data_IF_929521814168
#
_entry.id   IF_929521814168
#
_cell.length_a   1.000
_cell.length_b   1.000
_cell.length_c   1.000
_cell.angle_alpha   90.00
_cell.angle_beta   90.00
_cell.angle_gamma   90.00
#
_symmetry.space_group_name_H-M   'P 1'
#
loop_
_entity.id
_entity.type
_entity.pdbx_description
1 polymer ?
#
# COMPACT_ATOMS: atom_id res chain seq x y z
N UNK A 1 -11.22 11.63 17.38
CA UNK A 1 -11.58 10.29 17.40
C UNK A 1 -11.59 8.89 16.52
N UNK A 2 -10.78 9.70 15.36
CA UNK A 2 -10.39 8.32 13.98
C UNK A 2 -9.09 8.13 14.56
N UNK A 3 -7.86 8.58 14.79
CA UNK A 3 -6.68 8.39 15.61
C UNK A 3 -7.00 7.72 17.28
N UNK A 4 -7.97 7.55 17.69
CA UNK A 4 -7.78 7.09 18.84
C UNK A 4 -8.48 5.37 18.39
N UNK A 5 -9.54 5.45 17.83
CA UNK A 5 -9.83 3.88 17.10
C UNK A 5 -8.76 3.33 15.88
N UNK A 6 -7.81 3.96 15.00
CA UNK A 6 -6.33 3.43 14.68
C UNK A 6 -6.05 2.87 15.67
N UNK A 7 -5.41 3.54 16.91
CA UNK A 7 -4.71 3.28 18.06
C UNK A 7 -4.71 2.15 18.68
N UNK A 8 -5.99 1.97 18.88
CA UNK A 8 -6.71 0.85 19.25
C UNK A 8 -5.77 -0.27 20.23
N UNK A 9 -5.02 -1.12 18.70
CA UNK A 9 -4.28 -2.27 18.86
C UNK A 9 -3.44 -1.43 19.74
N UNK A 10 -2.66 -0.57 19.79
CA UNK A 10 -1.50 -0.27 20.66
C UNK A 10 -2.12 0.00 22.37
N UNK A 11 -3.16 0.49 22.19
CA UNK A 11 -3.57 0.78 23.70
C UNK A 11 -4.11 -0.08 24.21
N UNK A 12 -4.51 -1.19 23.52
CA UNK A 12 -4.95 -2.85 24.98
C UNK A 12 -3.53 -3.33 24.36
N UNK A 13 -2.63 -3.40 23.53
CA UNK A 13 -1.19 -4.08 24.17
C UNK A 13 -0.58 -3.35 25.72
N UNK A 14 -1.24 -1.60 25.33
CA UNK A 14 -0.32 -1.17 26.69
C UNK A 14 -0.99 -1.52 28.32
N UNK A 15 -2.08 -2.32 27.45
CA UNK A 15 -2.67 -2.89 29.18
C UNK A 15 -2.56 -4.24 29.69
N UNK A 16 -1.71 -4.74 28.39
CA UNK A 16 -1.54 -6.35 28.86
C UNK A 16 -0.78 -6.19 30.07
N UNK A 17 -1.36 -7.35 30.85
CA UNK A 17 -0.76 -7.43 32.53
C UNK A 17 0.49 -8.89 32.10
N UNK A 18 0.32 -9.33 31.20
CA UNK A 18 1.46 -10.43 30.98
C UNK A 18 1.32 -10.72 29.35
N UNK A 19 3.03 -10.24 28.87
CA UNK A 19 3.19 -9.68 27.52
C UNK A 19 3.62 -11.31 26.73
N UNK A 20 3.24 -11.69 26.54
CA UNK A 20 3.51 -13.05 25.89
C UNK A 20 4.41 -12.67 24.22
N UNK A 21 5.58 -12.99 24.57
CA UNK A 21 6.18 -12.48 22.80
C UNK A 21 6.05 -14.13 22.04
N UNK A 22 5.13 -13.98 21.29
CA UNK A 22 4.84 -15.40 20.66
C UNK A 22 4.90 -15.35 19.28
N UNK A 23 4.96 -16.34 18.30
CA UNK A 23 5.28 -16.47 16.88
C UNK A 23 4.41 -15.63 16.26
N UNK A 24 3.43 -15.19 16.57
CA UNK A 24 2.54 -14.23 16.16
C UNK A 24 3.27 -12.90 16.21
N UNK A 25 3.56 -12.34 17.12
CA UNK A 25 4.11 -10.79 17.25
C UNK A 25 5.88 -11.10 16.43
N UNK A 26 6.41 -12.10 16.12
CA UNK A 26 7.10 -11.87 15.35
C UNK A 26 7.27 -11.89 14.07
N UNK A 27 5.50 -12.60 13.13
CA UNK A 27 5.34 -11.87 12.06
C UNK A 27 5.33 -10.82 12.04
N UNK A 28 3.99 -10.32 12.91
CA UNK A 28 3.67 -9.36 12.95
C UNK A 28 4.87 -7.95 13.24
N UNK A 29 6.35 -8.22 13.86
CA UNK A 29 7.52 -7.42 13.43
C UNK A 29 7.90 -7.23 12.08
N UNK A 30 7.76 -8.71 11.62
CA UNK A 30 8.69 -8.84 10.31
C UNK A 30 6.72 -7.98 9.47
N UNK A 31 6.36 -8.20 9.56
CA UNK A 31 5.11 -7.23 8.61
C UNK A 31 5.63 -5.95 8.83
N UNK A 32 5.47 -5.49 10.15
CA UNK A 32 5.51 -3.81 10.31
C UNK A 32 7.07 -3.75 9.76
N UNK A 33 7.91 -4.58 9.81
CA UNK A 33 9.35 -3.76 9.24
C UNK A 33 9.09 -3.71 7.02
N UNK A 34 7.95 -5.11 6.84
CA UNK A 34 8.09 -4.53 5.39
C UNK A 34 7.48 -3.13 4.72
N UNK A 35 6.49 -3.14 5.53
CA UNK A 35 5.26 -2.09 5.94
C UNK A 35 6.55 -0.31 5.72
N UNK A 36 7.15 -0.36 6.55
CA UNK A 36 8.15 0.82 7.29
C UNK A 36 9.05 0.83 5.66
N UNK A 37 9.85 -0.93 5.32
CA UNK A 37 10.17 -0.44 4.01
C UNK A 37 9.90 0.00 2.73
N UNK A 38 8.40 -0.44 2.71
CA UNK A 38 7.60 0.18 1.56
C UNK A 38 6.95 1.84 1.24
N UNK A 39 7.07 2.33 2.72
CA UNK A 39 6.59 3.22 2.94
C UNK A 39 7.42 4.22 2.77
N UNK A 40 8.71 4.08 3.26
CA UNK A 40 9.61 5.21 3.48
C UNK A 40 10.66 5.09 2.03
N UNK A 41 10.73 3.91 1.49
CA UNK A 41 11.01 4.13 0.03
C UNK A 41 10.54 4.36 -1.22
N UNK A 42 9.53 3.53 -1.19
CA UNK A 42 8.39 4.32 -1.74
C UNK A 42 7.96 5.88 -1.96
N UNK A 43 8.31 6.49 -0.92
CA UNK A 43 7.98 7.99 -1.20
C UNK A 43 9.32 8.65 -1.07
N UNK A 44 10.41 7.94 -0.81
CA UNK A 44 11.25 8.77 -1.19
C UNK A 44 11.65 8.48 -3.21
N UNK A 45 11.53 7.67 -3.48
CA UNK A 45 11.60 7.00 -4.55
C UNK A 45 10.40 8.36 -5.51
N UNK A 46 9.14 8.43 -5.14
CA UNK A 46 7.88 9.29 -5.43
C UNK A 46 9.14 10.64 -5.22
N UNK A 47 9.61 11.08 -4.21
CA UNK A 47 10.03 12.71 -4.03
C UNK A 47 11.32 13.00 -4.75
N UNK A 48 12.31 11.84 -5.13
CA UNK A 48 13.18 12.05 -5.97
C UNK A 48 12.76 12.21 -7.58
N UNK A 49 11.74 11.21 -8.09
CA UNK A 49 11.49 11.40 -9.53
C UNK A 49 10.35 13.04 -9.73
N UNK A 50 9.65 13.31 -8.37
CA UNK A 50 9.20 14.70 -8.92
C UNK A 50 10.07 15.84 -8.24
N UNK A 51 11.47 15.35 -8.10
CA UNK A 51 12.06 16.45 -7.85
C UNK A 51 13.15 16.73 -9.04
N UNK A 52 12.99 16.10 -10.18
CA UNK A 52 13.70 15.79 -11.61
C UNK A 52 12.69 16.73 -12.63
N UNK A 53 12.99 17.89 -13.34
CA UNK A 53 11.91 18.31 -14.12
C UNK A 53 11.64 17.84 -15.14
N UNK A 54 12.48 17.02 -15.70
CA UNK A 54 12.46 16.10 -16.81
C UNK A 54 11.89 14.82 -16.52
N UNK A 55 10.99 14.68 -15.44
CA UNK A 55 9.70 13.74 -15.24
C UNK A 55 8.47 14.16 -15.51
N UNK A 56 8.26 15.47 -15.48
CA UNK A 56 7.53 16.42 -16.02
C UNK A 56 6.17 15.56 -17.11
N UNK A 57 5.07 15.07 -16.79
CA UNK A 57 3.94 13.82 -16.79
C UNK A 57 4.32 13.05 -17.45
N UNK A 58 5.56 12.45 -17.09
CA UNK A 58 5.73 10.91 -17.18
C UNK A 58 5.41 10.23 -16.16
N UNK A 59 5.37 8.76 -16.14
CA UNK A 59 4.86 7.93 -15.29
C UNK A 59 6.31 7.31 -14.38
N UNK A 60 5.95 7.32 -13.27
CA UNK A 60 6.80 6.65 -11.99
C UNK A 60 6.50 5.30 -11.78
N UNK A 61 7.61 3.99 -13.00
CA UNK A 61 7.01 3.00 -13.50
C UNK A 61 8.02 1.83 -13.28
N UNK A 62 9.14 2.48 -12.09
CA UNK A 62 10.38 1.59 -11.84
C UNK A 62 10.79 1.96 -9.93
N UNK A 63 11.38 0.83 -9.56
CA UNK A 63 11.44 0.24 -8.39
C UNK A 63 10.42 -0.65 -7.66
N UNK A 64 9.90 0.25 -6.59
CA UNK A 64 8.84 0.10 -6.01
C UNK A 64 7.14 -0.01 -6.83
N UNK A 65 7.16 0.97 -7.68
CA UNK A 65 6.53 1.44 -7.93
C UNK A 65 5.73 0.45 -9.82
N UNK A 66 6.97 -0.46 -10.13
CA UNK A 66 6.89 -1.02 -10.82
C UNK A 66 5.95 -2.35 -10.49
N UNK A 67 5.83 -2.75 -8.73
CA UNK A 67 5.22 -3.99 -8.93
C UNK A 67 3.74 -3.69 -8.32
N UNK A 68 3.67 -2.55 -7.67
CA UNK A 68 2.34 -1.63 -7.34
C UNK A 68 2.31 -0.28 -7.47
N UNK A 69 1.18 0.01 -7.93
CA UNK A 69 0.70 1.71 -8.27
C UNK A 69 0.91 2.69 -6.98
N UNK A 70 0.84 1.68 -5.68
CA UNK A 70 0.74 2.59 -4.33
C UNK A 70 1.73 2.05 -3.17
N UNK A 71 2.93 1.45 -3.47
CA UNK A 71 3.40 0.91 -2.53
C UNK A 71 3.79 2.02 -1.01
N UNK A 72 3.80 3.12 -0.95
CA UNK A 72 3.23 3.35 -0.27
C UNK A 72 1.96 3.38 0.95
N UNK A 73 0.77 3.07 0.30
CA UNK A 73 -0.30 2.73 0.81
C UNK A 73 -0.61 1.46 0.98
N UNK A 74 0.36 0.27 0.50
CA UNK A 74 0.60 -1.09 1.14
C UNK A 74 1.32 -0.99 2.35
N UNK A 75 2.70 -0.49 2.19
CA UNK A 75 3.66 0.11 3.27
C UNK A 75 2.96 0.66 5.02
N UNK A 76 2.15 1.74 4.53
CA UNK A 76 0.99 1.78 5.87
C UNK A 76 0.16 0.77 5.93
N UNK A 77 -0.59 0.30 5.59
CA UNK A 77 -1.29 -1.16 5.66
C UNK A 77 -0.48 -1.96 6.71
N UNK A 78 0.39 -2.05 5.83
CA UNK A 78 1.23 -3.28 6.52
C UNK A 78 1.84 -3.03 7.95
N UNK A 79 1.90 -1.58 8.09
CA UNK A 79 2.15 -1.42 9.41
C UNK A 79 1.56 -1.71 10.72
N UNK A 80 0.41 -0.90 9.74
CA UNK A 80 -1.04 -1.13 11.03
C UNK A 80 -1.44 -2.84 11.12
N UNK A 81 -1.39 -3.63 10.60
CA UNK A 81 -1.33 -4.61 10.46
C UNK A 81 -0.37 -5.97 11.68
N UNK A 82 1.02 -4.87 10.89
CA UNK A 82 1.88 -5.98 11.77
C UNK A 82 1.54 -5.07 12.95
N UNK A 83 1.55 -3.81 13.68
CA UNK A 83 1.21 -3.52 15.02
C UNK A 83 -0.21 -4.28 15.49
N UNK A 84 -1.39 -4.52 14.91
CA UNK A 84 -2.06 -5.32 15.44
C UNK A 84 -1.67 -6.26 16.02
N UNK A 85 -0.94 -7.50 14.64
CA UNK A 85 -0.68 -9.21 15.31
C UNK A 85 0.16 -8.72 16.31
N UNK A 86 1.17 -7.68 16.37
CA UNK A 86 1.66 -7.72 17.60
C UNK A 86 1.52 -7.64 19.60
N UNK A 87 0.18 -6.71 18.94
CA UNK A 87 -0.86 -6.97 20.29
C UNK A 87 -1.58 -7.71 20.01
N UNK A 88 -1.76 -8.42 19.50
CA UNK A 88 -2.94 -10.14 19.29
C UNK A 88 -2.72 -10.78 20.02
N UNK A 89 -1.63 -11.20 20.74
CA UNK A 89 -1.16 -12.13 22.06
C UNK A 89 -2.38 -11.60 23.20
N UNK A 90 -2.66 -10.92 23.07
CA UNK A 90 -3.90 -10.06 24.61
C UNK A 90 -5.44 -11.02 24.64
N UNK A 91 -5.92 -11.19 25.51
CA UNK A 91 -7.43 -11.64 25.61
C UNK A 91 -8.41 -10.36 24.87
N UNK A 92 -8.17 -8.89 24.85
CA UNK A 92 -8.80 -8.01 24.33
C UNK A 92 -8.13 -7.64 22.71
N UNK A 93 -7.40 -8.72 22.17
CA UNK A 93 -6.80 -8.73 20.83
C UNK A 93 -7.95 -8.60 19.94
N UNK A 94 -8.63 -9.08 19.97
CA UNK A 94 -9.76 -8.85 18.90
C UNK A 94 -10.57 -7.22 18.38
N UNK A 95 -10.74 -6.75 19.73
CA UNK A 95 -11.03 -5.63 19.81
C UNK A 95 -10.17 -4.24 18.84
N UNK A 96 -8.72 -4.68 18.97
CA UNK A 96 -7.74 -4.04 17.96
C UNK A 96 -7.68 -4.41 16.04
N UNK A 97 -8.92 -5.42 15.80
CA UNK A 97 -8.87 -5.71 14.49
C UNK A 97 -9.55 -4.14 14.19
N UNK A 98 -10.71 -3.37 14.69
CA UNK A 98 -11.44 -2.35 14.23
C UNK A 98 -9.97 -1.38 13.76
N UNK A 99 -9.10 -1.10 14.41
CA UNK A 99 -7.55 -0.45 13.74
C UNK A 99 -7.65 -0.54 12.40
N UNK A 100 -6.59 -1.82 11.90
CA UNK A 100 -6.17 -2.15 10.81
C UNK A 100 -7.04 -2.09 9.58
N UNK A 101 -8.43 -2.70 10.29
CA UNK A 101 -9.90 -2.70 9.11
C UNK A 101 -10.25 -1.33 8.43
N UNK A 102 -10.13 -0.52 9.94
CA UNK A 102 -10.36 1.23 9.39
C UNK A 102 -9.42 2.16 8.65
N UNK A 103 -8.04 1.64 9.05
CA UNK A 103 -7.13 2.28 8.35
C UNK A 103 -6.80 1.92 6.69
N UNK A 104 -7.33 0.23 7.02
CA UNK A 104 -7.00 -0.32 5.05
C UNK A 104 -8.54 0.56 4.10
N UNK A 105 -9.55 0.02 5.05
CA UNK A 105 -10.88 1.16 4.59
C UNK A 105 -10.41 2.73 4.11
N UNK A 106 -9.97 3.44 4.89
CA UNK A 106 -9.82 5.06 4.70
C UNK A 106 -8.20 4.71 3.76
N UNK A 107 -7.36 3.97 3.46
CA UNK A 107 -6.54 4.11 2.12
C UNK A 107 -7.02 4.08 1.18
N UNK A 108 -7.98 2.63 0.67
CA UNK A 108 -8.67 2.52 0.05
C UNK A 108 -10.14 3.18 -0.93
N UNK A 109 -10.93 4.05 -0.01
CA UNK A 109 -11.94 4.19 -0.37
C UNK A 109 -11.96 6.37 0.17
N UNK A 110 -11.57 6.11 1.13
CA UNK A 110 -11.45 7.61 1.67
C UNK A 110 -10.06 8.64 1.09
N UNK A 111 -9.67 7.93 1.35
CA UNK A 111 -8.02 8.66 0.52
C UNK A 111 -8.10 10.00 -0.70
N UNK A 112 -9.13 9.58 -1.64
CA UNK A 112 -9.49 9.94 -2.84
C UNK A 112 -8.29 9.01 -4.22
N UNK A 113 -8.59 7.80 -3.39
CA UNK A 113 -7.41 7.21 -4.76
C UNK A 113 -7.77 6.76 -5.91
N UNK A 114 -9.12 6.59 -5.71
CA UNK A 114 -9.78 6.43 -7.27
C UNK A 114 -10.02 7.60 -8.17
N UNK A 115 -9.82 9.13 -7.48
CA UNK A 115 -10.13 10.49 -8.09
C UNK A 115 -8.63 10.77 -8.58
N UNK A 116 -7.53 10.32 -7.68
CA UNK A 116 -5.69 10.26 -8.21
C UNK A 116 -5.81 9.95 -9.42
N UNK A 117 -6.20 8.65 -9.13
CA UNK A 117 -6.03 8.00 -10.49
C UNK A 117 -6.98 8.11 -11.91
N UNK A 118 -8.02 8.89 -12.09
CA UNK A 118 -8.82 9.55 -12.96
C UNK A 118 -7.51 9.99 -13.31
N UNK A 119 -7.27 11.63 -12.51
CA UNK A 119 -6.53 12.46 -12.71
C UNK A 119 -5.03 12.08 -13.12
N UNK A 120 -4.59 10.82 -12.69
CA UNK A 120 -3.42 10.60 -13.52
C UNK A 120 -3.89 10.04 -14.61
N UNK A 121 -4.82 9.56 -15.00
CA UNK A 121 -5.09 9.00 -16.21
C UNK A 121 -5.14 10.02 -17.39
N UNK A 122 -5.32 11.54 -17.13
CA UNK A 122 -6.12 12.64 -17.80
C UNK A 122 -4.82 13.28 -17.82
N UNK A 123 -3.42 13.11 -17.09
CA UNK A 123 -2.54 14.18 -17.27
C UNK A 123 -1.02 13.53 -17.54
N UNK A 124 -1.10 12.14 -17.35
CA UNK A 124 -0.08 11.58 -17.62
C UNK A 124 0.21 10.56 -19.19
N UNK A 125 0.81 10.80 -20.01
CA UNK A 125 1.35 9.55 -20.81
C UNK A 125 1.59 8.43 -20.76
N UNK A 126 1.21 7.51 -20.93
CA UNK A 126 1.41 6.06 -20.51
C UNK A 126 0.57 5.73 -19.21
N UNK A 127 0.10 6.35 -18.55
CA UNK A 127 -0.74 5.46 -17.25
C UNK A 127 -1.58 4.42 -17.51
N UNK A 128 -2.25 5.20 -18.76
CA UNK A 128 -3.34 3.71 -18.81
C UNK A 128 -2.58 2.06 -19.02
N UNK A 129 -1.49 2.12 -19.71
CA UNK A 129 -0.92 0.70 -20.17
C UNK A 129 0.06 0.66 -18.89
N UNK A 130 0.68 1.74 -17.85
CA UNK A 130 1.24 1.24 -16.52
C UNK A 130 -0.08 0.77 -15.88
N UNK A 131 -1.26 1.01 -15.68
CA UNK A 131 -2.54 0.56 -14.75
C UNK A 131 -2.74 -0.87 -15.11
N UNK A 132 -2.73 -0.96 -16.66
CA UNK A 132 -2.86 -2.34 -17.19
C UNK A 132 -1.76 -3.72 -16.49
N UNK A 133 -0.93 -3.09 -16.57
CA UNK A 133 0.12 -4.12 -16.02
C UNK A 133 0.71 -4.18 -14.85
N UNK A 134 0.67 -2.93 -13.83
CA UNK A 134 1.04 -2.75 -12.48
C UNK A 134 -0.55 -3.29 -11.45
N UNK A 135 -0.14 -3.83 -10.54
CA UNK A 135 -1.37 -3.91 -9.61
C UNK A 135 -1.50 -2.81 -8.69
N UNK A 136 -2.87 -2.68 -7.90
CA UNK A 136 -3.38 -1.54 -7.75
C UNK A 136 -2.54 -1.17 -6.26
N UNK A 137 -2.84 -2.79 -5.44
CA UNK A 137 -2.30 -2.80 -4.10
C UNK A 137 -0.95 -3.78 -3.73
N UNK A 138 -1.80 -4.90 -4.37
CA UNK A 138 -0.35 -5.73 -3.24
C UNK A 138 0.84 -5.98 -4.39
N UNK A 139 2.22 -5.41 -4.27
CA UNK A 139 3.02 -5.78 -4.71
C UNK A 139 3.09 -7.08 -5.95
N UNK A 140 2.90 -7.32 -6.78
CA UNK A 140 3.00 -8.29 -7.67
C UNK A 140 3.91 -8.40 -8.87
N UNK A 141 4.55 -9.55 -9.60
CA UNK A 141 5.42 -9.22 -10.95
C UNK A 141 3.85 -8.49 -11.85
N UNK A 142 4.86 -7.27 -12.73
CA UNK A 142 4.16 -6.84 -13.86
C UNK A 142 3.37 -7.63 -14.85
N UNK A 143 2.65 -7.72 -15.26
CA UNK A 143 2.03 -8.20 -16.13
C UNK A 143 2.74 -7.70 -17.60
N UNK A 144 2.69 -9.70 -18.45
CA UNK A 144 2.80 -8.91 -19.31
C UNK A 144 2.13 -8.78 -20.62
N UNK A 145 1.99 -7.63 -20.70
CA UNK A 145 0.52 -6.99 -21.74
C UNK A 145 0.83 -7.82 -23.17
N UNK A 146 0.63 -8.62 -23.44
CA UNK A 146 0.48 -9.00 -24.84
C UNK A 146 -0.01 -8.13 -25.41
N UNK A 147 1.21 -7.89 -26.95
CA UNK A 147 0.97 -6.84 -27.93
C UNK A 147 -0.22 -7.04 -29.03
N UNK A 148 -0.62 -8.11 -28.90
CA UNK A 148 -1.56 -8.66 -29.89
C UNK A 148 -2.89 -7.83 -30.06
N UNK A 149 -3.41 -7.12 -28.87
CA UNK A 149 -4.70 -6.24 -29.23
C UNK A 149 -4.41 -5.09 -30.31
N UNK A 150 -2.96 -4.60 -30.70
CA UNK A 150 -2.84 -3.70 -31.52
C UNK A 150 -3.00 -4.09 -32.92
N UNK A 151 -3.35 -5.07 -33.83
CA UNK A 151 -3.09 -5.72 -34.79
C UNK A 151 -3.97 -5.34 -35.49
N UNK A 152 -4.47 -4.46 -36.62
CA UNK A 152 -5.81 -4.46 -37.35
C UNK A 152 -6.21 -5.51 -37.95
N UNK A 153 -7.00 -5.74 -37.40
CA UNK A 153 -7.49 -7.05 -38.63
C UNK A 153 -7.61 -6.79 -40.12
N UNK A 154 -7.13 -6.88 -40.80
CA UNK A 154 -6.50 -6.94 -42.00
C UNK A 154 -8.03 -7.89 -42.86
N UNK A 155 -9.20 -7.15 -42.93
CA UNK A 155 -10.34 -7.71 -43.51
C UNK A 155 -9.57 -7.44 -45.23
N UNK A 156 -9.50 -8.99 -45.82
CA UNK A 156 -9.32 -9.35 -47.31
C UNK A 156 -10.80 -9.08 -47.85
#
# INVERSE_FOLDING_TARGET
>A
MLIFIVSLPVQLAATANDPNIGWIAVIGVALWGIGIFFETVGDAQLARFRADPANSGIVLDRGLWRYTRHPNYFGDCSVWWGIFLVSGETSAAWFGLIGPVVMTYLLLNASGLATLERELQNRRVGYPEYMARTSMFFPCPPSSVSEDASRPTRRS
#
